data_IF_911070751635
#
_entry.id   IF_911070751635
#
_cell.length_a   1.000
_cell.length_b   1.000
_cell.length_c   1.000
_cell.angle_alpha   90.00
_cell.angle_beta   90.00
_cell.angle_gamma   90.00
#
_symmetry.space_group_name_H-M   'P 1'
#
loop_
_entity.id
_entity.type
_entity.pdbx_description
1 polymer ?
#
# COMPACT_ATOMS: atom_id res chain seq x y z
N UNK A 1 17.87 67.75 11.41
CA UNK A 1 17.26 66.42 12.00
C UNK A 1 17.82 65.22 10.90
N UNK A 2 18.48 64.27 11.41
CA UNK A 2 18.99 63.34 10.30
C UNK A 2 20.11 62.84 10.33
N UNK A 3 19.86 61.57 11.61
CA UNK A 3 21.13 60.32 11.48
C UNK A 3 20.55 59.40 12.81
N UNK A 4 19.30 59.53 13.74
CA UNK A 4 18.94 58.66 14.44
C UNK A 4 17.89 58.13 14.01
N UNK A 5 17.36 58.36 13.17
CA UNK A 5 15.96 58.00 12.37
C UNK A 5 16.27 56.90 11.03
N UNK A 6 17.39 57.11 10.74
CA UNK A 6 18.02 56.53 9.31
C UNK A 6 18.09 55.27 10.25
N UNK A 7 18.95 55.26 11.32
CA UNK A 7 20.00 53.62 12.26
C UNK A 7 18.75 53.13 12.67
N UNK A 8 17.35 53.25 12.99
CA UNK A 8 16.64 52.93 13.54
C UNK A 8 15.68 52.24 12.62
N UNK A 9 15.58 52.55 11.10
CA UNK A 9 15.12 51.96 10.06
C UNK A 9 15.78 51.18 9.20
N UNK A 10 16.95 50.70 9.60
CA UNK A 10 18.06 49.60 9.02
C UNK A 10 18.19 48.34 10.07
N UNK A 11 17.64 49.18 11.31
CA UNK A 11 17.60 47.81 12.23
C UNK A 11 16.65 47.19 12.30
N UNK A 12 15.33 47.93 11.89
CA UNK A 12 13.80 47.84 11.93
C UNK A 12 13.92 46.06 10.32
N UNK A 13 14.08 46.72 9.42
CA UNK A 13 14.54 45.88 8.17
C UNK A 13 15.35 44.66 8.76
N UNK A 14 16.86 44.77 9.24
CA UNK A 14 17.25 43.30 9.84
C UNK A 14 17.03 42.84 10.57
N UNK A 15 15.77 42.97 11.58
CA UNK A 15 15.16 42.22 12.38
C UNK A 15 14.25 41.21 11.69
N UNK A 16 13.07 42.02 10.66
CA UNK A 16 12.22 41.83 9.64
C UNK A 16 12.57 40.57 9.14
N UNK A 17 13.64 40.73 8.30
CA UNK A 17 13.99 39.87 7.18
C UNK A 17 15.36 38.84 7.97
N UNK A 18 15.49 38.66 9.69
CA UNK A 18 16.63 37.78 10.56
C UNK A 18 15.13 36.72 10.70
N UNK A 19 13.45 37.11 11.08
CA UNK A 19 12.75 36.56 11.47
C UNK A 19 12.21 35.90 10.09
N UNK A 20 11.89 36.09 9.26
CA UNK A 20 11.71 35.59 7.88
C UNK A 20 12.07 34.44 7.51
N UNK A 21 13.71 34.67 7.72
CA UNK A 21 14.48 33.80 7.12
C UNK A 21 14.48 32.52 8.70
N UNK A 22 14.49 33.13 9.43
CA UNK A 22 14.31 31.90 10.67
C UNK A 22 12.46 31.00 10.79
N UNK A 23 11.53 31.87 10.27
CA UNK A 23 10.26 30.86 9.44
C UNK A 23 10.78 30.26 8.68
N UNK A 24 11.37 30.26 7.34
CA UNK A 24 11.78 30.03 6.37
C UNK A 24 13.00 28.40 6.76
N UNK A 25 13.18 28.60 7.51
CA UNK A 25 14.15 27.63 8.21
C UNK A 25 13.55 26.64 8.88
N UNK A 26 12.73 27.08 9.69
CA UNK A 26 11.56 26.21 10.83
C UNK A 26 10.67 25.60 9.53
N UNK A 27 10.01 26.11 8.92
CA UNK A 27 9.34 25.33 7.34
C UNK A 27 10.38 24.32 7.02
N UNK A 28 11.51 24.55 6.48
CA UNK A 28 12.14 23.70 5.23
C UNK A 28 12.58 22.47 6.85
N UNK A 29 12.70 22.89 7.87
CA UNK A 29 13.17 21.37 9.05
C UNK A 29 11.66 20.83 9.12
N UNK A 30 10.71 21.66 8.91
CA UNK A 30 9.27 20.72 9.13
C UNK A 30 8.94 19.88 8.02
N UNK A 31 9.42 20.71 6.46
CA UNK A 31 8.80 19.58 5.55
C UNK A 31 9.98 18.57 5.58
N UNK A 32 11.55 18.53 5.99
CA UNK A 32 12.47 17.43 5.96
C UNK A 32 12.33 16.53 7.02
N UNK A 33 11.73 17.13 8.35
CA UNK A 33 11.16 15.39 9.24
C UNK A 33 9.45 14.90 8.68
N UNK A 34 9.08 15.39 7.63
CA UNK A 34 7.66 15.19 7.38
C UNK A 34 7.95 14.09 6.10
N UNK A 35 9.64 14.54 5.26
CA UNK A 35 9.95 13.56 4.43
C UNK A 35 10.51 12.29 5.49
N UNK A 36 11.30 12.24 6.27
CA UNK A 36 11.77 11.13 6.67
C UNK A 36 10.92 10.66 7.59
N UNK A 37 9.76 11.14 8.10
CA UNK A 37 8.61 10.06 8.51
C UNK A 37 8.51 8.91 7.51
N UNK A 38 7.82 10.11 6.40
CA UNK A 38 7.31 9.07 5.40
C UNK A 38 8.21 8.22 4.52
N UNK A 39 9.67 8.81 4.71
CA UNK A 39 10.70 7.53 4.24
C UNK A 39 10.91 6.37 5.32
N UNK A 40 10.64 6.90 6.36
CA UNK A 40 10.93 5.80 7.26
C UNK A 40 9.73 4.37 7.70
N UNK A 41 8.63 5.30 7.15
CA UNK A 41 7.22 4.37 6.81
C UNK A 41 7.98 3.63 5.63
N UNK A 42 8.15 4.10 4.48
CA UNK A 42 8.49 3.00 3.38
C UNK A 42 9.73 2.16 3.41
N UNK A 43 10.57 2.19 4.77
CA UNK A 43 11.59 1.37 5.04
C UNK A 43 11.11 0.52 5.92
N UNK A 44 10.40 0.52 6.53
CA UNK A 44 9.12 -0.18 7.38
C UNK A 44 8.82 -1.39 6.38
N UNK A 45 8.07 -1.16 5.31
CA UNK A 45 7.50 -1.85 4.68
C UNK A 45 8.16 -2.46 3.58
N UNK A 46 9.63 -1.83 3.07
CA UNK A 46 10.30 -2.46 2.84
C UNK A 46 11.23 -3.79 3.40
N UNK A 47 11.09 -4.69 3.67
CA UNK A 47 10.92 -5.86 4.39
C UNK A 47 10.90 -7.17 3.00
N UNK A 48 12.15 -7.11 2.41
CA UNK A 48 12.16 -8.35 1.52
C UNK A 48 12.79 -9.64 2.27
N UNK A 49 11.34 -10.42 2.78
CA UNK A 49 11.49 -11.69 3.21
C UNK A 49 12.56 -12.63 2.33
N UNK A 50 13.01 -13.25 2.94
CA UNK A 50 14.11 -13.95 2.60
C UNK A 50 13.79 -15.32 1.70
N UNK A 51 13.70 -15.50 0.62
CA UNK A 51 13.41 -16.90 -0.43
C UNK A 51 12.96 -17.76 0.64
N UNK A 52 14.00 -18.34 0.67
CA UNK A 52 14.39 -19.35 1.43
C UNK A 52 13.33 -19.87 2.41
N UNK A 53 12.15 -18.71 3.10
CA UNK A 53 11.69 -19.24 4.13
C UNK A 53 9.95 -19.64 3.71
N UNK A 54 9.66 -20.08 2.37
CA UNK A 54 8.34 -20.70 2.33
C UNK A 54 8.44 -21.89 1.48
N UNK A 55 7.38 -22.63 1.38
CA UNK A 55 7.28 -23.83 0.69
C UNK A 55 7.55 -23.91 -0.81
N UNK A 56 7.88 -24.45 -1.53
CA UNK A 56 8.43 -24.59 -2.86
C UNK A 56 6.92 -24.40 -3.90
N UNK A 57 5.94 -24.33 -3.51
CA UNK A 57 4.41 -23.71 -3.66
C UNK A 57 4.30 -22.62 -3.52
N UNK A 58 4.38 -22.62 -2.43
CA UNK A 58 4.60 -20.60 -2.38
C UNK A 58 5.27 -19.85 -2.77
N UNK A 59 6.91 -20.17 -3.34
CA UNK A 59 7.94 -19.78 -3.63
C UNK A 59 7.70 -19.36 -5.10
N UNK A 60 6.90 -20.47 -6.13
CA UNK A 60 6.58 -20.33 -7.34
C UNK A 60 5.33 -19.10 -7.80
N UNK A 61 4.36 -19.67 -6.78
CA UNK A 61 3.25 -18.53 -6.72
C UNK A 61 3.92 -17.05 -6.38
N UNK A 62 4.79 -16.80 -5.47
CA UNK A 62 5.48 -15.71 -5.28
C UNK A 62 6.07 -15.15 -6.36
N UNK A 63 7.03 -15.79 -6.95
CA UNK A 63 7.53 -15.30 -8.06
C UNK A 63 6.60 -14.96 -9.36
N UNK A 64 5.75 -15.82 -9.63
CA UNK A 64 4.59 -15.77 -10.75
C UNK A 64 3.80 -14.19 -10.35
N UNK A 65 3.57 -14.00 -9.38
CA UNK A 65 2.85 -12.87 -8.81
C UNK A 65 3.40 -11.53 -8.76
N UNK A 66 4.79 -11.91 -8.32
CA UNK A 66 5.65 -10.82 -8.41
C UNK A 66 6.32 -9.97 -9.64
N UNK A 67 6.44 -10.84 -10.41
CA UNK A 67 7.02 -10.63 -12.09
C UNK A 67 5.61 -10.31 -12.54
N UNK A 68 4.19 -10.38 -12.35
CA UNK A 68 3.25 -10.03 -12.84
C UNK A 68 3.11 -9.06 -12.04
N UNK A 69 3.51 -8.53 -11.62
CA UNK A 69 2.92 -7.12 -10.40
C UNK A 69 4.09 -6.25 -10.27
N UNK A 70 5.27 -6.44 -11.25
CA UNK A 70 6.46 -5.78 -10.80
C UNK A 70 6.24 -4.24 -11.52
N UNK A 71 5.75 -4.35 -12.52
CA UNK A 71 5.67 -2.70 -13.17
C UNK A 71 4.12 -2.07 -12.61
N UNK A 72 3.41 -2.96 -12.02
CA UNK A 72 2.16 -2.30 -12.08
C UNK A 72 2.09 -1.69 -10.33
N UNK A 73 1.57 -0.75 -10.66
CA UNK A 73 1.24 0.70 -9.58
C UNK A 73 -0.25 0.72 -9.61
N UNK A 74 -0.87 0.47 -7.69
CA UNK A 74 -1.90 0.85 -7.75
C UNK A 74 -2.30 2.07 -7.87
N UNK A 75 -3.27 2.82 -8.58
CA UNK A 75 -3.09 3.93 -8.35
C UNK A 75 -4.58 4.76 -7.74
N UNK A 76 -4.15 5.46 -6.20
CA UNK A 76 -5.72 5.81 -6.21
C UNK A 76 -5.16 7.20 -6.10
N UNK A 77 -5.05 7.53 -4.95
CA UNK A 77 -4.68 9.41 -4.98
C UNK A 77 -3.08 9.32 -4.64
N UNK A 78 -2.46 8.49 -4.86
CA UNK A 78 -1.15 7.87 -4.38
C UNK A 78 -0.91 6.85 -5.78
N UNK A 79 -0.01 6.59 -5.67
CA UNK A 79 1.01 5.09 -6.95
C UNK A 79 1.78 4.33 -5.68
N UNK A 80 0.99 3.12 -5.04
CA UNK A 80 1.35 2.24 -4.43
C UNK A 80 2.25 0.58 -5.12
N UNK A 81 2.94 1.00 -4.68
CA UNK A 81 3.63 -0.73 -5.53
C UNK A 81 2.86 -2.24 -5.05
N UNK A 82 2.82 -3.28 -5.72
CA UNK A 82 2.07 -5.05 -4.94
C UNK A 82 3.76 -5.69 -4.10
N UNK A 83 2.95 -5.99 -3.05
CA UNK A 83 4.00 -6.67 -2.56
C UNK A 83 3.25 -8.14 -2.20
N UNK A 84 4.07 -9.73 -2.59
CA UNK A 84 3.87 -10.60 -1.76
C UNK A 84 2.98 -10.60 -0.46
N UNK A 85 2.27 -11.24 -0.33
CA UNK A 85 1.68 -12.02 1.19
C UNK A 85 1.54 -13.09 1.73
N UNK A 86 2.11 -13.87 2.18
CA UNK A 86 1.42 -15.06 2.69
C UNK A 86 1.20 -15.65 4.13
N UNK A 87 0.20 -16.25 4.13
CA UNK A 87 -0.47 -16.42 5.92
C UNK A 87 -0.59 -17.93 5.78
N UNK A 88 0.43 -18.81 6.51
CA UNK A 88 0.58 -20.05 6.94
C UNK A 88 -0.70 -20.69 8.21
N UNK A 89 -1.20 -21.32 6.77
CA UNK A 89 -2.65 -21.93 8.35
C UNK A 89 -2.77 -23.25 7.18
N UNK A 90 -2.49 -24.23 7.51
CA UNK A 90 -3.13 -25.33 6.95
C UNK A 90 -4.19 -26.21 7.09
N UNK A 91 -4.77 -25.40 8.47
CA UNK A 91 -6.57 -25.85 8.33
C UNK A 91 -7.30 -24.87 8.35
N UNK A 92 -6.75 -24.09 7.15
CA UNK A 92 -7.73 -23.35 6.52
C UNK A 92 -8.84 -24.03 5.22
N UNK A 93 -9.64 -23.75 4.90
CA UNK A 93 -10.50 -24.74 3.82
C UNK A 93 -10.92 -23.75 2.85
N UNK A 94 -11.41 -22.56 3.26
CA UNK A 94 -12.25 -21.56 2.66
C UNK A 94 -11.27 -20.12 2.42
N UNK A 95 -11.60 -19.54 1.61
CA UNK A 95 -11.06 -17.94 2.32
C UNK A 95 -12.01 -17.01 3.12
N UNK A 96 -11.75 -16.51 4.26
CA UNK A 96 -12.41 -15.60 5.08
C UNK A 96 -13.85 -14.84 4.48
N UNK A 97 -14.95 -15.28 5.35
CA UNK A 97 -16.07 -14.53 4.36
C UNK A 97 -15.98 -12.93 4.67
N UNK A 98 -15.66 -12.27 5.52
CA UNK A 98 -15.67 -10.43 5.44
C UNK A 98 -13.88 -10.21 6.11
N UNK A 99 -13.81 -8.63 5.63
CA UNK A 99 -12.56 -8.38 5.91
C UNK A 99 -11.99 -8.58 7.41
N UNK A 100 -12.79 -8.18 8.21
CA UNK A 100 -12.77 -8.73 9.91
C UNK A 100 -11.90 -10.00 10.21
N UNK A 101 -12.69 -10.86 9.72
CA UNK A 101 -12.27 -12.49 9.93
C UNK A 101 -10.19 -12.08 9.20
N UNK A 102 -10.05 -11.96 8.08
CA UNK A 102 -8.77 -11.84 7.39
C UNK A 102 -7.95 -10.94 8.68
N UNK A 103 -8.04 -9.59 9.10
CA UNK A 103 -7.35 -8.99 9.71
C UNK A 103 -7.65 -9.81 10.71
N UNK A 104 -8.14 -10.21 11.43
CA UNK A 104 -8.15 -11.11 13.10
C UNK A 104 -6.46 -12.18 12.09
N UNK A 105 -7.05 -13.06 11.49
CA UNK A 105 -6.54 -13.34 11.49
C UNK A 105 -5.06 -13.33 10.31
N UNK A 106 -4.75 -12.60 10.16
CA UNK A 106 -3.35 -11.77 10.10
C UNK A 106 -2.60 -11.39 11.45
N UNK A 107 -3.60 -11.05 12.36
CA UNK A 107 -3.06 -10.55 13.52
C UNK A 107 -2.61 -11.52 14.76
N UNK A 108 -3.61 -12.66 14.70
CA UNK A 108 -3.19 -14.27 15.57
C UNK A 108 -1.62 -14.68 14.64
N UNK A 109 -1.77 -14.65 13.33
CA UNK A 109 -0.27 -15.04 12.89
C UNK A 109 0.49 -14.64 13.09
N UNK A 110 0.40 -13.53 13.83
CA UNK A 110 1.63 -12.18 14.12
C UNK A 110 2.72 -11.93 12.66
N UNK A 111 2.16 -11.80 11.70
CA UNK A 111 2.86 -11.31 10.67
C UNK A 111 2.75 -10.08 10.13
N UNK A 112 4.06 -9.12 10.68
CA UNK A 112 3.89 -7.55 10.07
C UNK A 112 3.56 -7.41 8.96
N UNK A 113 3.11 -8.03 8.23
CA UNK A 113 1.89 -7.75 7.29
C UNK A 113 1.03 -6.84 7.17
N UNK A 114 0.21 -6.04 8.62
CA UNK A 114 -0.78 -4.78 8.49
C UNK A 114 0.16 -3.66 8.94
N UNK A 115 0.22 -2.79 8.55
CA UNK A 115 0.44 -1.34 8.85
C UNK A 115 -0.53 -1.39 9.93
N UNK A 116 -0.13 -0.08 10.89
CA UNK A 116 -1.03 0.37 12.15
C UNK A 116 -2.25 1.08 11.68
N UNK A 117 -2.65 1.40 10.76
CA UNK A 117 -2.90 2.55 10.46
C UNK A 117 -4.26 1.13 9.86
N UNK A 118 -4.09 0.05 9.47
CA UNK A 118 -4.94 -1.38 9.04
C UNK A 118 -5.59 -1.70 10.31
N UNK A 119 -4.65 -1.58 11.19
CA UNK A 119 -4.91 -2.41 12.48
C UNK A 119 -6.94 -2.15 13.19
N UNK A 120 -6.68 -0.63 12.81
CA UNK A 120 -8.73 -0.03 13.12
C UNK A 120 -9.12 -0.70 11.70
N UNK A 121 -10.16 -1.46 12.34
CA UNK A 121 -10.91 -2.60 11.00
C UNK A 121 -12.43 -1.09 10.92
N UNK A 122 -12.15 -0.98 9.81
CA UNK A 122 -13.52 0.07 9.62
C UNK A 122 -14.70 -1.01 8.81
N UNK A 123 -15.82 -0.51 7.85
CA UNK A 123 -16.80 -1.19 7.67
C UNK A 123 -16.12 -2.17 6.66
N UNK A 124 -16.57 -3.36 6.52
CA UNK A 124 -16.50 -4.81 5.73
C UNK A 124 -15.99 -4.33 4.38
N UNK A 125 -15.68 -4.03 3.40
CA UNK A 125 -15.53 -3.93 2.13
C UNK A 125 -14.68 -5.18 1.60
N UNK A 126 -15.88 -6.06 0.93
CA UNK A 126 -14.92 -7.46 0.18
C UNK A 126 -15.52 -6.73 -1.03
N UNK A 127 -14.86 -6.60 -2.09
CA UNK A 127 -15.19 -6.82 -3.60
C UNK A 127 -14.51 -8.30 -4.02
N UNK A 128 -15.67 -8.01 -5.84
CA UNK A 128 -14.86 -9.26 -6.04
C UNK A 128 -13.91 -9.13 -7.14
N UNK A 129 -13.66 -10.34 -7.30
CA UNK A 129 -12.42 -10.38 -8.47
C UNK A 129 -13.02 -9.33 -9.63
N UNK A 130 -14.11 -9.54 -10.08
CA UNK A 130 -14.82 -8.55 -11.52
C UNK A 130 -14.50 -7.31 -10.83
N UNK A 131 -15.29 -6.59 -10.15
CA UNK A 131 -15.38 -5.33 -9.61
C UNK A 131 -13.98 -4.33 -9.27
N UNK A 132 -12.85 -5.53 -8.68
CA UNK A 132 -11.70 -4.64 -8.86
C UNK A 132 -10.80 -4.78 -10.41
N UNK A 133 -11.10 -5.78 -10.78
CA UNK A 133 -10.21 -5.02 -12.08
C UNK A 133 -11.03 -4.70 -13.60
N UNK A 134 -12.42 -4.61 -12.58
CA UNK A 134 -12.85 -3.62 -14.13
C UNK A 134 -12.80 -2.29 -14.54
N UNK A 135 -12.36 -1.44 -13.21
CA UNK A 135 -11.91 0.10 -13.94
C UNK A 135 -9.97 -0.06 -14.70
N UNK A 136 -9.79 -0.94 -14.44
CA UNK A 136 -8.28 -1.14 -14.84
C UNK A 136 -8.39 -2.11 -16.57
N UNK A 137 -9.27 -2.89 -16.25
CA UNK A 137 -9.11 -3.89 -17.55
C UNK A 137 -10.59 -3.60 -18.37
N UNK A 138 -11.40 -2.77 -17.96
CA UNK A 138 -12.78 -3.23 -18.75
C UNK A 138 -12.65 -2.68 -20.04
N UNK A 139 -14.19 -2.42 -20.95
CA UNK A 139 -13.84 -2.02 -22.29
C UNK A 139 -13.84 -0.45 -22.31
N UNK A 140 -14.32 0.06 -21.20
CA UNK A 140 -14.49 1.32 -21.42
C UNK A 140 -13.46 2.42 -20.18
N UNK A 141 -12.31 1.14 -19.78
CA UNK A 141 -11.69 1.35 -18.97
C UNK A 141 -10.67 2.47 -19.27
N UNK A 142 -10.53 4.17 -18.83
CA UNK A 142 -9.00 4.88 -19.09
C UNK A 142 -7.85 4.19 -18.85
N UNK A 143 -6.69 4.27 -19.64
CA UNK A 143 -5.25 4.10 -19.37
C UNK A 143 -4.49 5.45 -19.62
N UNK A 144 -4.68 6.23 -18.45
CA UNK A 144 -3.98 7.15 -18.70
C UNK A 144 -2.29 7.01 -18.33
N UNK A 145 -2.02 5.79 -17.55
CA UNK A 145 -0.71 5.30 -17.11
C UNK A 145 -0.43 4.26 -18.24
N UNK A 146 -1.10 3.69 -19.27
CA UNK A 146 -0.48 2.57 -19.52
C UNK A 146 -0.31 1.41 -19.53
N UNK A 147 -0.94 1.35 -18.28
CA UNK A 147 -0.80 -0.34 -17.23
C UNK A 147 -2.04 -0.73 -17.50
N UNK A 148 -2.91 -1.15 -18.33
CA UNK A 148 -4.22 -1.08 -18.79
C UNK A 148 -4.02 -3.44 -19.19
N UNK A 149 -2.81 -3.57 -19.90
CA UNK A 149 -2.28 -4.64 -20.49
C UNK A 149 -1.92 -5.77 -19.05
N UNK A 150 -0.84 -4.66 -18.78
CA UNK A 150 -0.13 -5.31 -17.00
C UNK A 150 -1.40 -5.71 -16.64
N UNK A 151 -2.52 -5.21 -16.33
CA UNK A 151 -3.52 -5.54 -15.66
C UNK A 151 -3.90 -6.95 -16.10
N UNK A 152 -4.39 -7.14 -16.80
CA UNK A 152 -4.95 -8.34 -17.61
C UNK A 152 -3.91 -9.39 -17.38
N UNK A 153 -2.46 -9.17 -17.81
CA UNK A 153 -1.09 -10.07 -17.43
C UNK A 153 -1.58 -10.44 -15.85
N UNK A 154 -1.57 -9.66 -15.18
CA UNK A 154 -2.24 -9.41 -13.37
C UNK A 154 -3.05 -10.48 -13.23
N UNK A 155 -4.57 -9.95 -14.00
CA UNK A 155 -5.70 -10.95 -14.15
C UNK A 155 -5.73 -12.18 -14.44
N UNK A 156 -4.54 -12.61 -15.45
CA UNK A 156 -4.75 -13.89 -16.15
C UNK A 156 -3.80 -14.97 -15.22
N UNK A 157 -2.39 -14.44 -14.46
CA UNK A 157 -1.76 -14.94 -13.32
C UNK A 157 -2.44 -15.09 -12.58
N UNK A 158 -2.92 -14.32 -11.68
CA UNK A 158 -4.20 -14.25 -10.54
C UNK A 158 -5.14 -15.88 -10.48
N UNK A 159 -5.83 -15.39 -11.70
CA UNK A 159 -6.53 -16.51 -12.35
C UNK A 159 -5.78 -18.02 -12.24
N UNK A 160 -4.99 -18.17 -13.24
CA UNK A 160 -3.89 -19.59 -12.87
C UNK A 160 -3.41 -20.24 -12.05
N UNK A 161 -3.06 -18.94 -11.15
CA UNK A 161 -2.49 -19.90 -9.85
C UNK A 161 -3.58 -20.43 -8.81
N UNK A 162 -4.59 -19.23 -8.90
CA UNK A 162 -5.49 -19.89 -7.71
C UNK A 162 -6.79 -21.12 -8.43
N UNK A 163 -6.55 -21.35 -9.99
CA UNK A 163 -7.46 -22.09 -10.13
C UNK A 163 -8.68 -21.74 -10.84
N UNK A 164 -9.13 -20.37 -11.15
CA UNK A 164 -9.87 -20.05 -10.91
C UNK A 164 -10.22 -18.51 -10.41
N UNK A 165 -11.37 -17.84 -10.70
CA UNK A 165 -11.92 -15.96 -10.08
C UNK A 165 -12.81 -16.14 -9.07
N UNK A 166 -13.20 -17.62 -8.73
CA UNK A 166 -14.42 -18.41 -7.40
C UNK A 166 -13.31 -18.35 -6.62
N UNK A 167 -11.84 -18.60 -6.66
CA UNK A 167 -11.26 -19.10 -5.61
C UNK A 167 -10.53 -18.15 -5.24
N UNK A 168 -10.63 -16.68 -4.97
CA UNK A 168 -9.58 -15.31 -4.81
C UNK A 168 -10.45 -14.40 -4.41
N UNK A 169 -10.45 -13.79 -3.40
CA UNK A 169 -11.36 -12.75 -2.89
C UNK A 169 -10.07 -11.59 -2.50
N UNK A 170 -10.86 -9.78 -2.95
CA UNK A 170 -10.30 -8.70 -2.68
C UNK A 170 -10.26 -8.02 -1.60
N UNK A 171 -10.34 -7.79 -0.71
CA UNK A 171 -10.07 -7.04 0.66
C UNK A 171 -10.12 -5.77 0.82
N UNK A 172 -10.71 -4.95 1.41
CA UNK A 172 -10.07 -3.83 1.82
C UNK A 172 -10.36 -3.77 3.41
N UNK A 173 -9.11 -3.03 4.06
CA UNK A 173 -8.93 -3.30 5.42
C UNK A 173 -8.53 -1.68 5.55
N UNK A 174 -9.18 -1.17 6.84
CA UNK A 174 -8.93 0.31 6.99
C UNK A 174 -10.09 1.16 7.22
N UNK A 175 -10.13 1.93 8.07
CA UNK A 175 -11.59 2.94 8.03
C UNK A 175 -10.89 4.57 7.18
N UNK A 176 -9.70 4.42 7.43
CA UNK A 176 -9.39 6.46 6.93
C UNK A 176 -8.44 5.98 5.64
N UNK A 177 -7.59 7.16 5.63
CA UNK A 177 -6.74 7.95 4.73
C UNK A 177 -5.66 6.47 3.83
N UNK A 178 -5.30 5.12 4.43
CA UNK A 178 -4.83 4.21 4.11
C UNK A 178 -5.72 3.05 4.29
N UNK A 179 -6.29 2.50 3.65
CA UNK A 179 -6.79 1.20 3.50
C UNK A 179 -6.01 -0.02 2.96
N UNK A 180 -5.63 -0.79 3.67
CA UNK A 180 -4.87 -2.05 2.52
C UNK A 180 -6.01 -2.68 1.74
N UNK A 181 -5.60 -3.09 0.09
CA UNK A 181 -5.99 -3.75 -0.80
C UNK A 181 -5.58 -5.11 -0.71
N UNK A 182 -5.90 -6.60 0.00
CA UNK A 182 -5.70 -7.59 -0.57
C UNK A 182 -6.32 -8.66 -1.45
N UNK A 183 -5.77 -8.62 -2.41
CA UNK A 183 -5.96 -10.01 -3.44
C UNK A 183 -5.54 -11.60 -2.80
N UNK A 184 -5.95 -12.12 -2.49
CA UNK A 184 -5.58 -13.62 -1.92
C UNK A 184 -6.60 -15.04 -2.75
N UNK A 185 -5.65 -15.50 -2.45
CA UNK A 185 -6.23 -16.80 -2.54
C UNK A 185 -5.77 -18.09 -2.21
N UNK A 186 -6.82 -19.08 -1.95
CA UNK A 186 -6.08 -20.04 -0.56
C UNK A 186 -5.54 -21.64 -1.59
N UNK A 187 -4.61 -21.50 -1.03
CA UNK A 187 -3.80 -22.82 -1.14
C UNK A 187 -3.75 -23.82 -0.44
N UNK A 188 -4.20 -25.39 -0.79
CA UNK A 188 -4.82 -25.96 0.00
C UNK A 188 -3.58 -27.08 0.15
N UNK A 189 -3.85 -26.93 2.08
CA UNK A 189 -3.03 -27.36 3.05
C UNK A 189 -2.01 -26.63 3.12
N UNK A 190 -1.76 -25.80 3.27
CA UNK A 190 -0.52 -24.52 3.35
C UNK A 190 -0.92 -23.12 3.76
N UNK A 191 -1.75 -22.48 3.35
CA UNK A 191 -2.59 -21.50 3.74
C UNK A 191 -3.18 -20.32 2.90
N UNK A 192 -2.96 -19.32 3.19
CA UNK A 192 -3.43 -17.90 2.07
C UNK A 192 -2.29 -17.64 1.48
N UNK A 193 -1.72 -17.49 0.42
CA UNK A 193 -1.39 -16.80 -0.55
C UNK A 193 -1.89 -15.28 -1.67
N UNK A 194 -1.14 -14.06 -1.43
CA UNK A 194 -1.08 -13.42 -2.39
C UNK A 194 -1.00 -12.15 -2.39
N UNK A 195 -1.38 -10.75 -3.22
CA UNK A 195 -0.42 -9.34 -3.42
C UNK A 195 -1.13 -8.30 -2.58
N UNK A 196 -0.52 -7.77 -1.48
CA UNK A 196 -1.14 -6.65 -0.85
C UNK A 196 -0.83 -5.59 -1.63
N UNK A 197 -1.78 -4.52 -1.73
CA UNK A 197 -1.13 -2.90 -2.16
C UNK A 197 -2.05 -2.12 -0.82
N UNK A 198 -1.64 -0.79 -1.04
CA UNK A 198 -2.46 0.47 -0.61
C UNK A 198 -3.28 1.74 -1.08
N UNK A 199 -4.42 1.42 -0.77
CA UNK A 199 -5.44 2.28 -1.49
C UNK A 199 -5.15 3.90 -0.45
N UNK A 200 -4.66 5.27 -0.95
CA UNK A 200 -4.92 5.86 0.19
C UNK A 200 -6.13 7.03 -0.54
N UNK A 201 -6.82 7.54 0.03
CA UNK A 201 -8.37 8.40 0.17
C UNK A 201 -8.71 9.68 1.11
N UNK A 202 -9.21 10.37 0.22
CA UNK A 202 -8.97 11.46 1.57
C UNK A 202 -10.50 11.63 1.58
#
# INVERSE_FOLDING_TARGET
MTSQEQRILEFQESSEESEYLAFLQKTAQQAQRLQEIQQQEYEIISHEEDPTTYPPEIQRIREDLLEASAQLLYISESEEPYEFIFIPNDQITSLPTNSVELADLIKQCNIHIMTDEEKTIGENHLMTFQEFFEPFTGANAQDPYGQKDGYKELQKIVTAVFGGKDNVKIYKIGEQRRIGVYIVGLVKGIGIAGLKTISIET
#
